data_IF_343199609761
#
_entry.id   IF_343199609761
#
_cell.length_a   1.000
_cell.length_b   1.000
_cell.length_c   1.000
_cell.angle_alpha   90.00
_cell.angle_beta   90.00
_cell.angle_gamma   90.00
#
_symmetry.space_group_name_H-M   'P 1'
#
loop_
_entity.id
_entity.type
_entity.pdbx_description
1 polymer ?
#
# COMPACT_ATOMS: atom_id res chain seq x y z
N UNK A 1 37.37 26.15 2.20
CA UNK A 1 37.04 24.77 2.25
C UNK A 1 36.06 24.14 1.17
N UNK A 2 35.91 23.97 0.30
CA UNK A 2 35.37 23.57 -0.75
C UNK A 2 34.10 23.00 -0.69
N UNK A 3 32.79 23.08 -0.48
CA UNK A 3 31.75 22.57 -0.34
C UNK A 3 31.56 20.94 -1.48
N UNK A 4 31.81 20.09 -1.24
CA UNK A 4 31.69 19.06 -1.80
C UNK A 4 30.15 19.03 -2.77
N UNK A 5 30.03 19.25 -3.77
CA UNK A 5 28.29 18.64 -4.09
C UNK A 5 27.92 17.33 -3.96
N UNK A 6 26.92 17.60 -2.65
CA UNK A 6 26.44 16.06 -2.52
C UNK A 6 26.01 15.15 -3.32
N UNK A 7 26.28 14.03 -4.15
CA UNK A 7 26.05 13.23 -4.61
C UNK A 7 24.97 12.77 -4.21
N UNK A 8 23.93 12.32 -5.20
CA UNK A 8 22.54 12.24 -4.77
C UNK A 8 22.34 10.42 -5.16
N UNK A 9 23.92 9.29 -6.12
CA UNK A 9 23.84 8.15 -6.27
C UNK A 9 24.79 7.49 -5.73
N UNK A 10 24.25 7.40 -3.84
CA UNK A 10 25.45 6.70 -3.32
C UNK A 10 24.03 4.98 -2.95
N UNK A 11 24.63 3.85 -3.48
CA UNK A 11 23.83 2.60 -2.89
C UNK A 11 22.95 2.75 -1.35
N UNK A 12 23.77 3.06 -0.65
CA UNK A 12 24.25 2.71 0.64
C UNK A 12 22.99 4.22 1.32
N UNK A 13 22.56 5.14 0.78
CA UNK A 13 21.45 5.98 0.83
C UNK A 13 20.15 5.89 0.32
N UNK A 14 19.64 5.18 0.04
CA UNK A 14 18.42 5.00 -0.32
C UNK A 14 17.19 6.20 -0.05
N UNK A 15 16.17 6.76 -0.74
CA UNK A 15 15.40 7.70 -0.75
C UNK A 15 14.12 7.32 0.70
N UNK A 16 14.79 8.20 1.67
CA UNK A 16 13.73 8.08 2.92
C UNK A 16 14.87 7.20 4.14
N UNK A 17 16.00 6.54 3.49
CA UNK A 17 17.06 5.98 4.55
C UNK A 17 16.64 4.19 4.10
N UNK A 18 18.22 4.26 4.99
CA UNK A 18 18.41 2.49 4.59
C UNK A 18 17.07 1.62 5.58
N UNK A 19 16.95 2.38 6.50
CA UNK A 19 16.09 1.73 7.61
C UNK A 19 14.17 1.29 7.24
N UNK A 20 13.99 2.05 6.66
CA UNK A 20 12.49 1.77 5.85
C UNK A 20 12.85 0.94 4.66
N UNK A 21 14.03 0.46 4.15
CA UNK A 21 14.45 -0.22 2.81
C UNK A 21 13.84 -1.57 3.54
N UNK A 22 14.76 -1.78 4.61
CA UNK A 22 14.71 -3.01 5.72
C UNK A 22 13.22 -3.91 5.81
N UNK A 23 12.32 -2.67 6.11
CA UNK A 23 10.93 -3.07 6.21
C UNK A 23 10.62 -3.55 5.57
N UNK A 24 10.34 -2.65 4.48
CA UNK A 24 9.89 -2.86 2.97
C UNK A 24 9.96 -4.12 2.68
N UNK A 25 11.43 -4.62 2.56
CA UNK A 25 11.79 -6.24 1.82
C UNK A 25 11.10 -6.96 3.02
N UNK A 26 11.13 -6.66 4.82
CA UNK A 26 11.13 -7.57 5.52
C UNK A 26 8.95 -7.97 5.16
N UNK A 27 8.70 -7.02 5.03
CA UNK A 27 7.18 -7.10 4.60
C UNK A 27 6.86 -7.49 3.06
N UNK A 28 7.39 -7.51 2.23
CA UNK A 28 7.33 -7.99 0.93
C UNK A 28 7.45 -9.59 0.80
N UNK A 29 8.77 -9.79 2.15
CA UNK A 29 8.89 -11.33 1.97
C UNK A 29 7.90 -11.52 2.44
N UNK A 30 7.28 -10.93 3.70
CA UNK A 30 6.11 -11.87 4.33
C UNK A 30 4.70 -11.94 4.01
N UNK A 31 4.25 -11.12 2.88
CA UNK A 31 3.64 -11.11 2.29
C UNK A 31 3.89 -12.07 1.10
N UNK A 32 4.88 -12.38 0.26
CA UNK A 32 4.93 -13.00 -0.24
C UNK A 32 5.16 -14.66 -0.21
N UNK A 33 6.06 -14.79 0.81
CA UNK A 33 5.96 -16.43 1.25
C UNK A 33 4.37 -16.45 1.72
N UNK A 34 3.46 -16.13 2.45
CA UNK A 34 2.17 -15.78 2.90
C UNK A 34 1.15 -16.46 1.22
N UNK A 35 1.60 -15.46 -0.14
CA UNK A 35 0.87 -16.34 -1.45
C UNK A 35 1.51 -16.72 -1.78
N UNK A 36 3.14 -17.40 -1.98
CA UNK A 36 3.72 -18.49 -2.54
C UNK A 36 2.35 -19.78 -1.54
N UNK A 37 2.20 -19.50 -0.43
CA UNK A 37 1.62 -20.79 0.52
C UNK A 37 0.01 -20.92 -0.37
N UNK A 38 -0.53 -19.83 0.10
CA UNK A 38 -2.03 -19.95 -0.75
C UNK A 38 -1.74 -20.67 -2.23
N UNK A 39 -1.13 -20.26 -3.03
CA UNK A 39 -0.67 -20.73 -4.23
C UNK A 39 -0.44 -22.11 -4.68
N UNK A 40 0.12 -22.58 -3.16
CA UNK A 40 0.21 -23.91 -3.31
C UNK A 40 -0.73 -24.20 -2.53
N UNK A 41 -1.48 -24.45 -1.58
CA UNK A 41 -2.64 -24.83 -1.54
C UNK A 41 -4.28 -24.98 -2.19
N UNK A 42 -4.03 -23.52 -2.92
CA UNK A 42 -4.28 -23.54 -4.32
C UNK A 42 -4.03 -24.63 -5.29
N UNK A 43 -3.29 -25.38 -5.53
CA UNK A 43 -2.97 -26.47 -6.05
C UNK A 43 -3.60 -27.50 -5.72
N UNK A 44 -3.18 -27.98 -4.17
CA UNK A 44 -4.07 -29.03 -3.75
C UNK A 44 -5.54 -29.33 -3.58
N UNK A 45 -6.33 -28.20 -3.15
CA UNK A 45 -7.74 -27.51 -3.61
C UNK A 45 -8.53 -26.76 -4.75
N UNK A 46 -7.83 -27.36 -5.92
CA UNK A 46 -8.28 -26.63 -6.80
C UNK A 46 -10.02 -25.84 -6.88
N UNK A 47 -11.25 -27.05 -6.54
CA UNK A 47 -12.00 -26.63 -6.24
C UNK A 47 -12.77 -26.06 -5.68
N UNK A 48 -11.99 -26.02 -4.31
CA UNK A 48 -12.39 -25.16 -3.10
C UNK A 48 -11.63 -23.93 -3.90
N UNK A 49 -10.42 -23.41 -3.92
CA UNK A 49 -10.29 -22.18 -4.49
C UNK A 49 -10.90 -21.69 -5.64
N UNK A 50 -11.34 -22.42 -6.57
CA UNK A 50 -11.93 -21.74 -7.85
C UNK A 50 -13.33 -21.14 -7.25
N UNK A 51 -14.17 -22.48 -6.75
CA UNK A 51 -15.80 -22.03 -6.18
C UNK A 51 -15.47 -20.51 -5.02
N UNK A 52 -14.39 -20.40 -3.94
CA UNK A 52 -14.62 -19.37 -3.41
C UNK A 52 -13.87 -17.99 -3.91
N UNK A 53 -13.20 -18.36 -5.28
CA UNK A 53 -12.77 -16.70 -5.71
C UNK A 53 -13.93 -16.26 -6.33
N UNK A 54 -14.65 -17.32 -6.91
CA UNK A 54 -16.31 -16.89 -7.61
C UNK A 54 -17.22 -15.82 -6.92
N UNK A 55 -16.78 -16.00 -5.61
CA UNK A 55 -17.42 -15.78 -4.77
C UNK A 55 -17.02 -14.38 -4.17
N UNK A 56 -16.03 -13.62 -4.76
CA UNK A 56 -15.14 -12.55 -4.82
C UNK A 56 -15.50 -11.66 -5.67
N UNK A 57 -16.18 -10.15 -5.82
CA UNK A 57 -15.89 -9.33 -6.81
C UNK A 57 -15.17 -8.62 -6.78
N UNK A 58 -14.82 -9.57 -8.62
CA UNK A 58 -13.41 -8.69 -9.16
C UNK A 58 -13.46 -6.99 -9.64
N UNK A 59 -14.73 -6.83 -9.92
CA UNK A 59 -14.73 -5.32 -10.19
C UNK A 59 -14.29 -4.16 -8.49
N UNK A 60 -14.91 -4.76 -7.51
CA UNK A 60 -14.33 -4.17 -6.40
C UNK A 60 -12.78 -4.31 -6.19
N UNK A 61 -11.96 -5.29 -6.60
CA UNK A 61 -10.38 -5.73 -6.10
C UNK A 61 -9.93 -4.33 -7.95
N UNK A 62 -10.57 -4.45 -8.60
CA UNK A 62 -9.94 -3.72 -9.99
C UNK A 62 -10.48 -2.08 -9.76
N UNK A 63 -11.19 -1.59 -8.95
CA UNK A 63 -11.51 -0.48 -8.59
C UNK A 63 -10.62 -0.03 -7.20
N UNK A 64 -10.44 -1.14 -6.67
CA UNK A 64 -9.45 -0.48 -5.55
C UNK A 64 -7.97 0.11 -6.27
N UNK A 65 -7.63 -0.97 -6.87
CA UNK A 65 -6.23 -1.18 -7.82
C UNK A 65 -6.38 0.25 -8.25
N UNK A 66 -7.19 0.67 -9.33
CA UNK A 66 -7.02 1.74 -9.93
C UNK A 66 -7.39 3.25 -8.86
N UNK A 67 -7.57 2.85 -7.51
CA UNK A 67 -7.56 3.92 -6.52
C UNK A 67 -5.97 4.25 -5.90
N UNK A 68 -5.45 3.00 -5.86
CA UNK A 68 -4.40 2.54 -5.13
C UNK A 68 -3.17 2.99 -6.01
N UNK A 69 -3.15 2.48 -7.62
CA UNK A 69 -2.17 3.05 -8.19
C UNK A 69 -2.13 4.47 -9.17
N UNK A 70 -3.39 5.50 -8.72
CA UNK A 70 -3.69 6.75 -8.75
C UNK A 70 -3.13 7.28 -7.59
N UNK A 71 -3.60 6.92 -6.43
CA UNK A 71 -2.98 7.10 -5.24
C UNK A 71 -1.31 7.53 -5.14
N UNK A 72 -0.71 6.67 -6.02
CA UNK A 72 0.58 6.11 -6.01
C UNK A 72 1.09 7.55 -7.07
N UNK A 73 0.48 7.78 -8.05
CA UNK A 73 1.44 8.47 -9.17
C UNK A 73 0.66 9.94 -8.91
N UNK A 74 0.04 10.39 -7.64
CA UNK A 74 -0.08 11.46 -7.07
C UNK A 74 0.49 11.39 -5.79
N UNK A 75 1.50 10.25 -5.65
CA UNK A 75 2.64 10.46 -3.94
C UNK A 75 3.72 11.42 -5.04
N UNK A 76 4.18 10.14 -5.93
CA UNK A 76 5.39 10.65 -7.21
C UNK A 76 5.35 12.12 -7.12
N UNK A 77 3.87 12.53 -7.64
CA UNK A 77 4.05 14.33 -7.63
C UNK A 77 3.85 15.12 -6.79
N UNK A 78 3.36 14.74 -5.57
CA UNK A 78 3.73 15.46 -4.27
C UNK A 78 5.19 15.53 -4.05
N UNK A 79 6.15 14.71 -4.19
CA UNK A 79 8.12 14.11 -3.84
C UNK A 79 8.10 15.33 -4.79
N UNK A 80 8.04 14.75 -6.21
CA UNK A 80 8.63 16.09 -7.47
C UNK A 80 8.23 16.96 -7.10
N UNK A 81 6.94 18.04 -6.85
CA UNK A 81 6.81 19.47 -6.32
C UNK A 81 7.55 19.61 -5.06
N UNK A 82 7.71 18.95 -3.98
CA UNK A 82 8.43 18.80 -2.89
C UNK A 82 9.71 19.45 -2.83
N UNK A 83 10.81 18.89 -3.80
CA UNK A 83 11.73 19.11 -3.68
C UNK A 83 12.21 20.46 -4.93
N UNK A 84 11.00 20.76 -5.42
CA UNK A 84 10.98 21.82 -5.94
C UNK A 84 10.68 22.95 -5.10
N UNK A 85 10.38 22.69 -4.13
CA UNK A 85 9.69 24.09 -2.88
C UNK A 85 8.00 23.89 -3.22
N UNK A 86 7.64 23.60 -3.98
CA UNK A 86 6.32 24.24 -4.30
C UNK A 86 5.22 23.24 -3.34
N UNK A 87 5.39 24.33 -2.11
CA UNK A 87 4.50 23.48 -0.97
C UNK A 87 3.00 23.84 -1.40
N UNK A 88 2.41 24.71 -2.09
CA UNK A 88 1.24 24.44 -2.27
C UNK A 88 1.04 23.36 -3.68
N UNK A 89 1.54 22.84 -4.51
CA UNK A 89 0.80 21.53 -5.18
C UNK A 89 1.51 20.80 -4.66
N UNK A 90 2.54 20.44 -3.71
CA UNK A 90 2.98 18.95 -2.62
C UNK A 90 1.72 19.01 -2.07
N UNK A 91 1.19 20.05 -1.04
CA UNK A 91 0.16 19.46 -0.47
C UNK A 91 -1.21 19.44 -1.04
N UNK A 92 -1.40 19.83 -2.08
CA UNK A 92 -2.82 19.33 -3.34
C UNK A 92 -2.65 17.73 -3.24
N UNK A 93 -1.20 17.76 -3.85
CA UNK A 93 -1.23 16.44 -4.42
C UNK A 93 -1.01 15.48 -3.39
N UNK A 94 -0.28 15.55 -1.97
CA UNK A 94 -0.34 14.82 -0.91
C UNK A 94 -2.10 14.18 -0.52
N UNK A 95 -2.83 15.69 -0.56
CA UNK A 95 -4.26 15.34 -0.12
C UNK A 95 -5.14 14.43 -0.71
N UNK A 96 -4.89 14.62 -2.81
CA UNK A 96 -5.17 13.95 -3.80
C UNK A 96 -4.46 12.01 -3.14
N UNK A 97 -3.39 12.06 -2.49
CA UNK A 97 -3.15 10.56 -2.20
C UNK A 97 -3.66 10.09 -1.14
N UNK A 98 -3.79 10.62 -0.50
CA UNK A 98 -4.66 10.18 1.30
C UNK A 98 -5.96 10.02 0.54
N UNK A 99 -6.90 10.57 -0.21
CA UNK A 99 -8.08 10.73 -0.81
C UNK A 99 -8.01 8.84 -1.37
N UNK A 100 -7.20 8.18 -2.33
CA UNK A 100 -7.38 7.46 -3.15
C UNK A 100 -7.09 6.24 -1.92
N UNK A 101 -6.48 6.49 -0.63
CA UNK A 101 -6.12 5.51 0.37
C UNK A 101 -7.49 5.70 1.34
N UNK A 102 -8.02 6.38 1.13
CA UNK A 102 -9.68 6.44 2.25
C UNK A 102 -10.88 6.00 0.89
N UNK A 103 -10.55 6.04 -0.36
CA UNK A 103 -11.14 5.35 -1.04
C UNK A 103 -11.26 3.93 -0.81
N UNK A 104 -9.97 3.42 -1.44
CA UNK A 104 -9.50 1.99 -1.11
C UNK A 104 -10.24 1.85 0.01
N UNK A 105 -9.92 2.13 1.63
CA UNK A 105 -10.48 1.24 2.76
C UNK A 105 -12.16 1.61 2.67
N UNK A 106 -12.39 2.28 2.19
CA UNK A 106 -14.37 2.32 2.34
C UNK A 106 -14.47 1.11 1.42
N UNK A 107 -14.39 1.46 0.35
CA UNK A 107 -14.73 0.16 -0.75
C UNK A 107 -14.07 -1.24 -0.09
N UNK A 108 -13.67 -1.09 0.56
CA UNK A 108 -12.98 -2.61 1.11
C UNK A 108 -13.78 -3.18 2.45
N UNK A 109 -13.81 -2.24 3.38
CA UNK A 109 -14.91 -2.22 4.65
C UNK A 109 -16.62 -2.50 3.89
N UNK A 110 -16.84 -1.62 2.80
CA UNK A 110 -18.27 -2.48 2.03
C UNK A 110 -18.48 -3.88 1.50
N UNK A 111 -17.01 -4.30 1.27
CA UNK A 111 -16.47 -5.43 0.69
C UNK A 111 -16.90 -6.56 1.72
N UNK A 112 -16.11 -6.16 3.05
CA UNK A 112 -16.03 -6.85 4.29
C UNK A 112 -16.85 -7.23 5.27
N UNK A 113 -18.54 -6.26 4.89
CA UNK A 113 -19.24 -6.01 5.44
C UNK A 113 -20.47 -6.80 4.69
N UNK A 114 -20.67 -7.41 2.98
CA UNK A 114 -20.95 -8.10 2.39
C UNK A 114 -20.22 -9.70 2.44
N UNK A 115 -19.36 -9.85 2.89
CA UNK A 115 -18.66 -10.88 3.02
C UNK A 115 -18.96 -11.23 4.10
N UNK A 116 -19.01 -10.67 5.79
CA UNK A 116 -19.70 -11.40 6.85
C UNK A 116 -20.84 -11.40 6.81
N UNK A 117 -21.77 -10.83 6.37
CA UNK A 117 -22.94 -11.23 6.59
C UNK A 117 -23.36 -11.98 5.48
N UNK A 118 -22.65 -12.67 4.32
CA UNK A 118 -22.81 -13.93 3.60
C UNK A 118 -22.32 -14.72 3.98
N UNK A 119 -21.82 -15.31 5.50
CA UNK A 119 -21.29 -15.77 6.50
C UNK A 119 -19.67 -16.84 5.61
N UNK A 120 -19.15 -16.02 4.97
CA UNK A 120 -18.05 -15.82 4.38
C UNK A 120 -16.83 -15.43 5.43
N UNK A 121 -16.62 -16.14 6.05
CA UNK A 121 -15.54 -15.47 7.60
C UNK A 121 -14.27 -16.27 7.17
N UNK A 122 -13.49 -16.02 8.39
CA UNK A 122 -12.08 -16.33 8.06
C UNK A 122 -11.81 -17.86 8.19
N UNK A 123 -12.97 -18.65 9.28
CA UNK A 123 -13.15 -19.86 9.42
C UNK A 123 -13.87 -20.64 8.58
N UNK A 124 -13.88 -19.84 7.02
CA UNK A 124 -15.00 -20.91 6.06
C UNK A 124 -14.31 -21.81 5.41
N UNK A 125 -13.26 -21.25 4.96
CA UNK A 125 -12.43 -22.33 4.43
C UNK A 125 -10.87 -21.88 4.01
N UNK A 126 -9.93 -22.73 3.73
CA UNK A 126 -8.54 -22.83 3.84
C UNK A 126 -8.20 -21.38 2.51
N UNK A 127 -9.29 -20.93 1.64
CA UNK A 127 -9.31 -19.91 1.06
C UNK A 127 -9.71 -18.38 1.37
N UNK A 128 -10.70 -18.68 2.58
CA UNK A 128 -11.14 -17.14 3.30
C UNK A 128 -9.85 -17.43 4.17
N UNK A 129 -9.52 -18.17 5.29
CA UNK A 129 -8.59 -17.72 5.66
C UNK A 129 -7.72 -17.32 5.09
N UNK A 130 -6.92 -17.37 3.82
CA UNK A 130 -5.68 -16.34 3.26
C UNK A 130 -6.52 -14.93 3.27
N UNK A 131 -7.83 -14.85 2.47
CA UNK A 131 -8.15 -13.61 1.87
C UNK A 131 -7.94 -12.53 3.15
N UNK A 132 -8.94 -13.37 4.23
CA UNK A 132 -8.96 -12.34 5.09
C UNK A 132 -7.51 -12.14 6.12
N UNK A 133 -6.66 -12.92 6.32
CA UNK A 133 -5.15 -12.84 6.83
C UNK A 133 -4.50 -11.60 5.97
N UNK A 134 -4.59 -12.02 4.18
CA UNK A 134 -3.34 -10.93 3.81
C UNK A 134 -4.23 -9.51 3.63
N UNK A 135 -5.67 -9.73 3.35
CA UNK A 135 -6.50 -8.44 2.75
C UNK A 135 -6.26 -7.45 4.49
N UNK A 136 -7.01 -8.17 5.52
CA UNK A 136 -6.91 -7.65 6.67
C UNK A 136 -5.12 -6.93 7.52
N UNK A 137 -4.45 -7.94 7.08
CA UNK A 137 -3.09 -7.33 7.07
C UNK A 137 -2.96 -6.15 6.66
N UNK A 138 -2.74 -6.32 4.90
CA UNK A 138 -2.78 -4.83 4.30
C UNK A 138 -3.65 -3.70 4.93
N UNK A 139 -4.90 -4.07 4.84
CA UNK A 139 -5.47 -2.58 5.41
C UNK A 139 -5.19 -1.98 6.09
N UNK A 140 -4.61 -2.61 7.40
CA UNK A 140 -3.59 -2.17 8.68
C UNK A 140 -2.56 -1.61 8.28
N UNK A 141 -1.80 -1.95 7.14
CA UNK A 141 -0.47 -1.26 6.37
C UNK A 141 -1.29 -0.02 5.90
N UNK A 142 -1.84 0.65 5.19
CA UNK A 142 -2.58 1.28 4.31
C UNK A 142 -3.03 2.66 5.72
N UNK A 143 -3.64 1.75 6.80
CA UNK A 143 -4.11 2.91 7.75
C UNK A 143 -2.66 3.89 8.10
N UNK A 144 -1.67 2.84 8.63
CA UNK A 144 -0.69 3.33 9.12
C UNK A 144 0.16 4.50 8.15
N UNK A 145 0.15 3.93 7.15
CA UNK A 145 0.46 4.43 5.78
C UNK A 145 -0.13 5.86 5.98
N UNK A 146 -1.56 6.26 5.89
CA UNK A 146 -2.25 7.23 5.91
C UNK A 146 -1.93 8.16 7.13
N UNK A 147 -1.78 7.73 7.87
CA UNK A 147 -1.27 8.17 9.14
C UNK A 147 -0.02 9.30 9.50
N UNK A 148 0.62 8.30 8.97
CA UNK A 148 2.36 8.90 8.23
C UNK A 148 1.82 10.25 7.37
N UNK A 149 1.38 9.67 6.33
CA UNK A 149 0.59 10.56 5.39
C UNK A 149 0.72 11.88 5.67
N UNK A 150 -0.66 11.97 6.89
CA UNK A 150 -1.17 13.13 7.96
C UNK A 150 -0.24 13.74 8.41
N UNK A 151 0.81 12.97 9.42
CA UNK A 151 1.15 13.74 9.84
C UNK A 151 2.56 14.81 9.41
N UNK A 152 3.27 13.72 7.88
CA UNK A 152 3.65 14.84 6.71
C UNK A 152 3.44 16.07 6.48
N UNK A 153 1.69 16.02 6.24
CA UNK A 153 1.05 17.29 5.78
C UNK A 153 0.86 18.12 7.03
N UNK A 154 0.93 17.68 8.23
CA UNK A 154 0.50 18.65 8.95
C UNK A 154 2.33 19.56 9.52
N UNK A 155 3.32 18.86 9.53
CA UNK A 155 4.70 19.16 9.07
C UNK A 155 4.99 20.20 8.01
N UNK A 156 4.34 19.86 6.73
CA UNK A 156 4.59 20.84 5.69
C UNK A 156 3.69 23.03 6.29
N UNK A 157 2.36 21.99 6.82
CA UNK A 157 1.76 23.35 6.78
C UNK A 157 1.87 24.00 8.42
N UNK A 158 3.12 23.44 9.20
CA UNK A 158 3.18 24.50 10.20
C UNK A 158 4.11 25.14 9.78
N UNK A 159 5.15 25.16 8.83
CA UNK A 159 6.43 26.28 8.02
C UNK A 159 7.41 25.16 8.92
N UNK A 160 7.51 24.63 9.88
CA UNK A 160 8.69 23.78 10.60
C UNK A 160 9.66 23.91 9.48
N UNK A 161 10.87 24.28 9.52
CA UNK A 161 11.90 24.10 8.87
C UNK A 161 12.64 22.35 8.95
N UNK A 162 11.50 21.75 9.91
CA UNK A 162 12.01 20.34 10.28
C UNK A 162 11.70 19.22 9.93
N UNK A 163 10.93 19.49 8.56
CA UNK A 163 10.37 18.09 7.41
C UNK A 163 11.69 18.08 6.44
N UNK A 164 12.88 17.25 6.68
CA UNK A 164 13.37 16.66 5.96
C UNK A 164 12.62 16.04 4.47
N UNK A 165 14.07 16.45 4.16
CA UNK A 165 13.46 15.55 2.31
C UNK A 165 13.26 14.04 2.21
N UNK A 166 14.45 13.77 3.57
CA UNK A 166 14.68 12.36 4.13
C UNK A 166 13.07 11.64 4.41
N UNK A 167 12.57 12.43 5.16
CA UNK A 167 11.48 11.78 6.05
C UNK A 167 10.02 11.65 4.96
N UNK A 168 10.14 12.83 3.99
CA UNK A 168 8.99 13.09 3.00
C UNK A 168 9.34 11.76 1.89
N UNK A 169 10.48 11.31 1.82
CA UNK A 169 10.71 10.21 1.35
C UNK A 169 10.69 9.19 1.11
N UNK A 170 10.59 8.75 2.77
CA UNK A 170 10.72 7.34 3.79
C UNK A 170 9.12 7.53 3.87
N UNK A 171 7.83 8.54 4.00
CA UNK A 171 6.27 8.07 3.92
C UNK A 171 6.24 7.91 2.57
N UNK A 172 6.39 8.43 1.74
CA UNK A 172 6.70 8.10 0.15
C UNK A 172 6.85 6.84 0.10
N UNK A 173 8.20 6.18 0.03
CA UNK A 173 8.51 4.91 0.18
C UNK A 173 7.56 3.88 0.79
N UNK A 174 6.90 4.37 1.72
CA UNK A 174 6.14 3.35 2.36
C UNK A 174 4.95 3.50 2.18
N UNK A 175 4.44 4.47 1.73
CA UNK A 175 3.04 4.45 1.06
C UNK A 175 3.01 3.72 -0.25
N UNK A 176 4.10 3.59 -0.86
CA UNK A 176 4.09 2.64 -2.68
C UNK A 176 4.70 1.44 -2.32
N UNK A 177 5.01 0.91 -1.35
CA UNK A 177 5.24 -0.14 -0.78
C UNK A 177 3.87 -0.88 -0.94
N UNK A 178 2.78 0.14 0.13
CA UNK A 178 1.59 -0.42 0.63
C UNK A 178 0.88 -0.69 -1.00
N UNK A 179 1.44 0.27 -2.12
CA UNK A 179 0.03 -0.07 -3.50
C UNK A 179 1.24 -1.11 -3.80
N UNK A 180 2.55 -1.54 -4.04
CA UNK A 180 3.16 -2.94 -4.31
C UNK A 180 2.25 -3.87 -3.49
N UNK A 181 2.31 -4.09 -2.40
CA UNK A 181 1.75 -5.50 -1.92
C UNK A 181 0.49 -6.07 -3.07
N UNK A 182 -0.49 -4.31 -2.86
CA UNK A 182 -2.24 -4.83 -3.26
C UNK A 182 -1.99 -4.97 -4.77
N UNK A 183 -1.06 -5.10 -5.55
CA UNK A 183 -0.95 -4.90 -6.86
C UNK A 183 -0.07 -6.47 -7.04
N UNK A 184 0.28 -7.34 -6.06
CA UNK A 184 0.47 -8.79 -5.70
C UNK A 184 -0.47 -9.22 -5.56
N UNK A 185 -1.59 -8.39 -4.52
CA UNK A 185 -2.35 -9.78 -3.58
C UNK A 185 -3.44 -10.00 -4.95
N UNK A 186 -4.11 -8.45 -5.58
CA UNK A 186 -5.25 -8.54 -6.44
C UNK A 186 -5.01 -9.42 -7.59
N UNK A 187 -4.55 -9.35 -8.50
CA UNK A 187 -4.29 -10.75 -9.17
C UNK A 187 -4.60 -12.14 -8.42
N UNK A 188 -3.31 -12.30 -7.62
CA UNK A 188 -3.59 -14.08 -7.07
C UNK A 188 -4.96 -14.13 -6.30
N UNK A 189 -5.60 -13.57 -5.73
CA UNK A 189 -6.77 -13.44 -4.79
C UNK A 189 -7.84 -13.56 -5.98
N UNK A 190 -7.91 -12.84 -6.73
CA UNK A 190 -9.33 -12.22 -7.65
C UNK A 190 -9.24 -12.64 -8.81
N UNK A 191 -7.68 -13.26 -9.15
CA UNK A 191 -7.78 -13.72 -11.08
C UNK A 191 -7.56 -14.60 -10.89
N UNK A 192 -6.46 -15.61 -10.20
CA UNK A 192 -5.94 -16.94 -10.90
C UNK A 192 -6.44 -18.01 -10.80
N UNK A 193 -7.19 -17.85 -9.44
CA UNK A 193 -7.79 -18.92 -8.96
C UNK A 193 -9.43 -19.53 -9.65
#
# INVERSE_FOLDING_TARGET
MQTKPISHKNLYYPPGGILIWIVIFLELITFGMALIAMLSYGKDEPEVFHKSRLLLNSTFGAVNTVFLITSGFFMAKSVDYFKKGNITKTSLYLKLTMLGGVLFLILKSIEYYFKINAGLTIGYNTFFSFYWMLTLFHVIHVIVGLVILISIFFGIKKKKHSTKIEDFEAGATFWHMCDLIWLLLFPIIYLIF
#
